data_IF_635484836763
#
_entry.id   IF_635484836763
#
_cell.length_a   1.000
_cell.length_b   1.000
_cell.length_c   1.000
_cell.angle_alpha   90.00
_cell.angle_beta   90.00
_cell.angle_gamma   90.00
#
_symmetry.space_group_name_H-M   'P 1'
#
loop_
_entity.id
_entity.type
_entity.pdbx_description
1 polymer ?
#
# COMPACT_ATOMS: atom_id res chain seq x y z
N UNK A 1 -2.35 11.39 5.24
CA UNK A 1 -2.69 10.40 3.56
C UNK A 1 -1.40 8.73 4.43
N UNK A 2 -0.75 8.89 5.34
CA UNK A 2 -0.39 7.94 5.93
C UNK A 2 -0.87 6.46 6.60
N UNK A 3 -2.54 6.99 6.74
CA UNK A 3 -2.92 5.84 7.13
C UNK A 3 -4.02 4.68 6.29
N UNK A 4 -3.45 4.81 5.18
CA UNK A 4 -4.00 3.52 3.73
C UNK A 4 -2.73 2.95 4.12
N UNK A 5 -2.99 1.59 4.41
CA UNK A 5 -1.97 0.79 3.93
C UNK A 5 -1.94 0.14 2.66
N UNK A 6 -0.40 0.35 2.18
CA UNK A 6 0.19 0.44 1.48
C UNK A 6 0.91 1.72 0.61
N UNK A 7 0.56 2.83 1.53
CA UNK A 7 1.06 4.40 0.96
C UNK A 7 1.40 4.76 2.08
N UNK A 8 3.46 4.81 1.51
CA UNK A 8 4.32 4.91 2.74
C UNK A 8 4.47 6.49 2.12
N UNK A 9 5.25 7.33 2.98
CA UNK A 9 5.51 8.86 2.80
C UNK A 9 6.04 8.95 1.40
N UNK A 10 6.78 8.04 0.85
CA UNK A 10 7.44 8.48 -0.41
C UNK A 10 6.13 7.93 -1.81
N UNK A 11 5.58 6.97 -1.57
CA UNK A 11 4.50 7.13 -2.41
C UNK A 11 3.23 8.18 -2.12
N UNK A 12 3.01 8.77 -0.49
CA UNK A 12 2.12 9.82 -0.67
C UNK A 12 2.80 10.95 -1.56
N UNK A 13 4.24 11.30 -1.48
CA UNK A 13 4.94 13.14 -1.90
C UNK A 13 5.02 12.50 -3.04
N UNK A 14 4.97 11.45 -4.02
CA UNK A 14 5.05 11.18 -5.36
C UNK A 14 3.48 11.26 -5.68
N UNK A 15 2.44 10.89 -5.47
CA UNK A 15 1.00 11.30 -6.06
C UNK A 15 0.67 12.81 -5.49
N UNK A 16 1.50 13.40 -4.26
CA UNK A 16 0.93 14.82 -4.28
C UNK A 16 1.61 16.11 -5.09
N UNK A 17 2.98 15.48 -5.64
CA UNK A 17 3.56 16.00 -6.87
C UNK A 17 2.90 16.02 -8.26
N UNK A 18 2.26 14.53 -8.71
CA UNK A 18 1.97 14.13 -9.66
C UNK A 18 0.64 15.91 -9.70
N UNK A 19 0.05 16.00 -8.55
CA UNK A 19 -1.33 16.08 -8.78
C UNK A 19 -1.07 17.58 -8.48
N UNK A 20 0.21 18.24 -8.59
CA UNK A 20 0.43 19.44 -8.27
C UNK A 20 -0.28 20.32 -6.57
N UNK A 21 -0.74 19.28 -5.71
CA UNK A 21 -0.91 19.97 -4.37
C UNK A 21 0.06 19.86 -3.90
N UNK A 22 0.50 20.61 -2.51
CA UNK A 22 1.49 21.41 -1.72
C UNK A 22 1.39 20.06 -0.70
N UNK A 23 2.35 19.78 -0.15
CA UNK A 23 2.78 18.44 1.12
C UNK A 23 1.90 19.35 2.58
N UNK A 24 2.41 20.45 2.17
CA UNK A 24 1.63 21.28 3.55
C UNK A 24 0.39 21.67 4.37
N UNK A 25 -0.70 21.72 3.05
CA UNK A 25 -2.16 21.96 2.86
C UNK A 25 -2.62 21.02 4.21
N UNK A 26 -3.41 20.96 5.09
CA UNK A 26 -4.26 20.54 5.89
C UNK A 26 -5.38 19.89 5.07
N UNK A 27 -5.69 18.58 5.94
CA UNK A 27 -6.81 17.89 5.28
C UNK A 27 -8.59 18.78 4.62
N UNK A 28 -8.38 19.91 6.17
CA UNK A 28 -9.41 20.77 6.26
C UNK A 28 -9.23 21.49 4.89
N UNK A 29 -8.42 22.12 4.57
CA UNK A 29 -8.02 22.75 3.68
C UNK A 29 -8.51 22.67 1.99
N UNK A 30 -8.01 21.27 2.02
CA UNK A 30 -8.36 20.34 0.50
C UNK A 30 -9.67 20.73 0.18
N UNK A 31 -10.28 21.03 -1.63
CA UNK A 31 -11.27 21.39 -2.15
C UNK A 31 -11.58 19.74 -2.38
N UNK A 32 -13.37 19.70 -2.62
CA UNK A 32 -13.48 18.49 -2.92
C UNK A 32 -13.24 17.93 -4.49
N UNK A 33 -12.70 18.64 -5.08
CA UNK A 33 -12.50 18.06 -6.52
C UNK A 33 -10.51 18.01 -6.54
N UNK A 34 -9.85 18.60 -5.51
CA UNK A 34 -8.43 17.80 -5.14
C UNK A 34 -8.40 16.22 -4.30
N UNK A 35 -10.01 15.84 -3.58
CA UNK A 35 -9.98 14.87 -2.93
C UNK A 35 -10.60 14.14 -4.23
N UNK A 36 -10.98 14.55 -5.08
CA UNK A 36 -11.78 13.49 -6.20
C UNK A 36 -10.55 13.00 -7.14
N UNK A 37 -9.38 14.21 -7.10
CA UNK A 37 -8.06 13.97 -8.26
C UNK A 37 -7.31 13.01 -7.17
N UNK A 38 -7.36 12.71 -6.26
CA UNK A 38 -6.29 12.06 -5.09
C UNK A 38 -6.97 10.52 -5.24
N UNK A 39 -8.53 10.50 -4.89
CA UNK A 39 -9.20 9.02 -4.90
C UNK A 39 -9.33 8.57 -6.32
N UNK A 40 -9.10 9.28 -7.46
CA UNK A 40 -8.79 8.90 -8.35
C UNK A 40 -7.53 8.39 -9.11
N UNK A 41 -6.29 9.01 -8.55
CA UNK A 41 -4.95 8.26 -8.53
C UNK A 41 -4.71 7.34 -7.68
N UNK A 42 -5.34 7.27 -6.44
CA UNK A 42 -5.40 6.02 -5.45
C UNK A 42 -5.69 4.83 -6.24
N UNK A 43 -7.16 4.31 -6.89
CA UNK A 43 -7.50 3.32 -7.75
C UNK A 43 -6.11 2.69 -8.57
N UNK A 44 -5.40 3.89 -9.26
CA UNK A 44 -4.09 3.07 -9.93
C UNK A 44 -3.14 2.23 -8.88
N UNK A 45 -3.29 2.18 -7.79
CA UNK A 45 -2.78 1.94 -6.46
C UNK A 45 -3.23 0.26 -6.20
N UNK A 46 -2.06 -0.66 -5.94
CA UNK A 46 -2.88 -1.73 -5.41
C UNK A 46 -3.14 -1.08 -3.73
N UNK A 47 -3.55 -1.33 -3.33
CA UNK A 47 -4.12 -0.64 -2.02
C UNK A 47 -4.84 -1.60 -0.77
N UNK A 48 -4.46 -1.43 0.41
CA UNK A 48 -5.15 -2.22 1.61
C UNK A 48 -5.43 -3.54 1.16
N UNK A 49 -6.59 -4.02 0.83
CA UNK A 49 -7.63 -5.41 0.64
C UNK A 49 -6.76 -6.08 -0.23
N UNK A 50 -6.27 -5.64 -1.74
CA UNK A 50 -5.91 -6.26 -2.07
C UNK A 50 -4.22 -6.43 -2.14
N UNK A 51 -3.38 -5.88 -1.42
CA UNK A 51 -2.13 -5.48 -1.13
C UNK A 51 -1.94 -6.72 -0.02
N UNK A 52 -3.18 -6.58 0.93
CA UNK A 52 -3.20 -7.89 1.52
C UNK A 52 -3.32 -9.14 1.18
N UNK A 53 -4.29 -9.32 0.48
CA UNK A 53 -4.49 -10.57 -0.53
C UNK A 53 -3.25 -10.93 -1.26
N UNK A 54 -2.51 -10.33 -2.42
CA UNK A 54 -1.59 -10.18 -2.81
C UNK A 54 -0.36 -10.80 -1.99
N UNK A 55 -0.03 -10.36 -0.66
CA UNK A 55 0.58 -10.91 0.37
C UNK A 55 0.65 -12.55 0.65
N UNK A 56 -0.85 -12.54 1.53
CA UNK A 56 -1.19 -13.61 1.44
C UNK A 56 -1.14 -14.71 0.52
N UNK A 57 -1.33 -14.19 -0.83
CA UNK A 57 -1.71 -15.53 -1.68
C UNK A 57 0.20 -15.97 -2.21
N UNK A 58 1.34 -15.12 -2.40
CA UNK A 58 2.74 -14.96 -2.11
C UNK A 58 3.07 -15.79 -0.92
N UNK A 59 2.67 -15.31 0.24
CA UNK A 59 2.55 -16.52 1.78
C UNK A 59 2.62 -17.84 1.27
N UNK A 60 1.22 -17.69 0.95
CA UNK A 60 0.58 -19.31 0.18
C UNK A 60 1.13 -20.14 -0.55
N UNK A 61 1.38 -19.77 -1.59
CA UNK A 61 2.83 -19.86 -2.85
C UNK A 61 3.78 -20.58 -2.25
N UNK A 62 4.63 -19.76 -1.44
CA UNK A 62 5.81 -20.05 -0.79
C UNK A 62 6.05 -21.47 -0.06
N UNK A 63 4.35 -21.73 0.88
CA UNK A 63 4.08 -22.73 1.41
C UNK A 63 3.64 -24.16 0.81
N UNK A 64 2.91 -23.93 -0.13
CA UNK A 64 2.71 -25.10 -1.05
C UNK A 64 3.45 -25.56 -2.25
N UNK A 65 4.94 -24.67 -2.20
CA UNK A 65 5.97 -24.93 -3.15
C UNK A 65 7.57 -25.71 -1.75
N UNK A 66 6.93 -25.66 -0.78
CA UNK A 66 7.61 -26.12 0.34
C UNK A 66 9.07 -25.82 0.80
N UNK A 67 9.46 -24.57 0.03
CA UNK A 67 10.73 -24.12 0.36
C UNK A 67 11.24 -23.08 1.60
N UNK A 68 12.45 -23.31 1.93
CA UNK A 68 13.16 -23.12 3.31
C UNK A 68 12.18 -22.21 4.11
N UNK A 69 11.75 -20.67 3.00
CA UNK A 69 11.04 -19.79 3.44
C UNK A 69 9.47 -20.27 3.76
N UNK A 70 9.20 -21.15 2.95
CA UNK A 70 7.93 -21.42 3.17
C UNK A 70 7.22 -21.91 4.30
N UNK A 71 8.20 -23.05 4.51
CA UNK A 71 8.10 -24.02 5.83
C UNK A 71 8.46 -23.14 7.21
N UNK A 72 9.33 -21.89 7.13
CA UNK A 72 9.84 -21.38 8.48
C UNK A 72 8.67 -20.49 8.27
N UNK A 73 7.80 -19.65 7.21
CA UNK A 73 6.28 -19.19 7.54
C UNK A 73 5.32 -19.96 8.28
N UNK A 74 4.89 -21.25 7.78
CA UNK A 74 3.91 -22.90 8.46
C UNK A 74 4.37 -23.00 9.71
N UNK A 75 5.66 -22.83 10.00
CA UNK A 75 5.89 -23.02 11.69
C UNK A 75 5.96 -22.28 12.21
N UNK A 76 5.62 -20.60 11.92
CA UNK A 76 5.94 -19.84 12.82
C UNK A 76 7.35 -18.94 12.84
N UNK A 77 8.31 -19.51 12.20
CA UNK A 77 9.77 -19.20 12.85
C UNK A 77 10.13 -17.97 12.05
N UNK A 78 11.28 -17.09 12.72
CA UNK A 78 11.58 -15.97 11.67
C UNK A 78 12.51 -16.58 10.17
N UNK A 79 11.92 -15.86 9.32
CA UNK A 79 12.76 -16.30 7.67
C UNK A 79 13.92 -15.21 7.54
N UNK A 80 13.91 -14.52 8.14
CA UNK A 80 15.32 -13.62 7.93
C UNK A 80 16.36 -14.00 8.73
#
# INVERSE_FOLDING_TARGET
>A
MTSIYGIGRSRSKKILDKLGIPFMKKVKDISEEEQKKISDELQNYVLESDLKREIASAIKRLKEIKCYRGMRHSIGLPVR
#
